data_IF_443227757890
#
_entry.id   IF_443227757890
#
_cell.length_a   1.000
_cell.length_b   1.000
_cell.length_c   1.000
_cell.angle_alpha   90.00
_cell.angle_beta   90.00
_cell.angle_gamma   90.00
#
_symmetry.space_group_name_H-M   'P 1'
#
loop_
_entity.id
_entity.type
_entity.pdbx_description
1 polymer ?
#
# COMPACT_ATOMS: atom_id res chain seq x y z
N UNK A 1 -4.02 5.70 3.80
CA UNK A 1 -5.34 7.36 3.78
C UNK A 1 -6.26 6.26 3.73
N UNK A 2 -6.86 5.36 3.23
CA UNK A 2 -8.22 5.06 3.32
C UNK A 2 -8.14 4.44 4.53
N UNK A 3 -7.87 3.80 5.24
CA UNK A 3 -8.09 3.31 6.62
C UNK A 3 -8.14 3.68 7.45
N UNK A 4 -7.03 4.76 7.63
CA UNK A 4 -7.79 6.41 8.39
C UNK A 4 -9.18 6.84 8.37
N UNK A 5 -9.92 6.90 7.07
CA UNK A 5 -10.86 7.48 6.65
C UNK A 5 -11.81 6.52 7.42
N UNK A 6 -11.67 5.46 7.06
CA UNK A 6 -12.83 3.89 7.79
C UNK A 6 -12.98 4.30 9.22
N UNK A 7 -11.68 4.52 9.88
CA UNK A 7 -11.23 4.99 11.46
C UNK A 7 -12.01 6.14 12.13
N UNK A 8 -12.50 6.80 10.70
CA UNK A 8 -13.06 8.54 11.23
C UNK A 8 -14.37 7.42 11.59
N UNK A 9 -15.17 6.48 11.41
CA UNK A 9 -16.35 5.96 11.16
C UNK A 9 -16.55 4.86 12.41
N UNK A 10 -15.50 4.19 12.58
CA UNK A 10 -15.27 3.26 13.18
C UNK A 10 -13.91 3.05 13.79
N UNK A 11 -13.41 3.87 14.98
CA UNK A 11 -11.85 3.53 14.87
C UNK A 11 -11.47 2.04 15.38
N UNK A 12 -11.83 1.02 15.62
CA UNK A 12 -11.61 -0.37 15.88
C UNK A 12 -11.26 -1.34 14.78
N UNK A 13 -11.73 -0.47 13.40
CA UNK A 13 -11.44 -1.27 11.81
C UNK A 13 -9.89 -1.09 11.41
N UNK A 14 -9.65 -1.97 10.90
CA UNK A 14 -8.36 -2.10 10.40
C UNK A 14 -8.38 -3.07 8.80
N UNK A 15 -7.93 -2.35 7.83
CA UNK A 15 -8.06 -2.76 6.58
C UNK A 15 -7.02 -4.11 6.72
N UNK A 16 -7.89 -5.20 6.11
CA UNK A 16 -7.48 -6.49 5.94
C UNK A 16 -6.66 -6.84 5.29
N UNK A 17 -5.86 -7.91 4.80
CA UNK A 17 -5.20 -8.17 3.22
C UNK A 17 -5.84 -9.65 3.05
N UNK A 18 -5.57 -9.84 1.43
CA UNK A 18 -6.17 -10.27 1.25
C UNK A 18 -4.92 -11.42 0.69
N UNK A 19 -4.70 -13.15 1.37
CA UNK A 19 -3.83 -13.50 0.84
C UNK A 19 -4.00 -13.88 -0.02
N UNK A 20 -3.62 -14.08 -1.61
CA UNK A 20 -4.31 -14.23 -3.28
C UNK A 20 -3.26 -16.16 -3.20
N UNK A 21 -2.25 -16.19 -2.62
CA UNK A 21 -1.87 -17.51 -2.71
C UNK A 21 -2.20 -18.20 -2.09
N UNK A 22 -3.42 -18.08 -1.05
CA UNK A 22 -4.21 -19.20 -0.95
C UNK A 22 -5.36 -19.72 -1.51
N UNK A 23 -5.72 -19.23 -2.47
CA UNK A 23 -6.68 -18.66 -3.53
C UNK A 23 -6.01 -19.36 -4.68
N UNK A 24 -4.85 -19.39 -5.38
CA UNK A 24 -3.97 -19.55 -6.21
C UNK A 24 -4.05 -21.03 -6.07
N UNK A 25 -3.70 -21.68 -4.81
CA UNK A 25 -3.97 -23.16 -4.46
C UNK A 25 -4.56 -23.99 -4.36
N UNK A 26 -6.17 -23.55 -4.78
CA UNK A 26 -7.20 -24.28 -5.15
C UNK A 26 -7.84 -24.55 -6.03
N UNK A 27 -8.44 -25.79 -6.55
CA UNK A 27 -8.73 -25.76 -7.74
C UNK A 27 -9.58 -25.32 -9.19
N UNK A 28 -9.85 -24.08 -8.23
CA UNK A 28 -11.00 -23.25 -8.93
C UNK A 28 -10.64 -21.53 -7.57
N UNK A 29 -10.22 -20.89 -7.74
CA UNK A 29 -10.06 -19.71 -6.93
C UNK A 29 -11.08 -19.28 -6.45
N UNK A 30 -12.02 -19.14 -7.60
CA UNK A 30 -13.51 -18.86 -7.36
C UNK A 30 -14.25 -19.27 -6.41
N UNK A 31 -13.88 -20.64 -5.51
CA UNK A 31 -14.55 -21.23 -4.73
C UNK A 31 -13.94 -20.41 -3.31
N UNK A 32 -13.15 -20.10 -3.34
CA UNK A 32 -12.77 -19.00 -2.11
C UNK A 32 -14.02 -18.37 -1.32
N UNK A 33 -13.96 -18.38 -0.07
CA UNK A 33 -14.79 -18.16 1.18
C UNK A 33 -14.63 -16.14 0.65
N UNK A 34 -14.07 -15.62 0.29
CA UNK A 34 -13.39 -14.29 -0.06
C UNK A 34 -15.00 -13.92 -1.31
N UNK A 35 -14.96 -14.86 -1.87
CA UNK A 35 -16.22 -14.24 -3.04
C UNK A 35 -17.60 -15.16 -2.51
N UNK A 36 -18.13 -14.71 -1.38
CA UNK A 36 -19.43 -14.95 -0.63
C UNK A 36 -19.83 -14.28 -0.62
N UNK A 37 -21.14 -13.62 -0.67
CA UNK A 37 -22.07 -12.65 0.15
C UNK A 37 -21.86 -11.74 0.89
N UNK A 38 -21.27 -12.13 1.82
CA UNK A 38 -21.07 -11.27 3.06
C UNK A 38 -19.00 -10.86 3.08
N UNK A 39 -18.54 -11.25 1.90
CA UNK A 39 -17.39 -10.47 2.00
C UNK A 39 -17.54 -9.57 0.62
N UNK A 40 -16.68 -10.16 -0.46
CA UNK A 40 -16.67 -8.99 -2.09
C UNK A 40 -17.50 -9.71 -2.72
N UNK A 41 -18.40 -10.32 -2.59
CA UNK A 41 -19.36 -11.28 -3.37
C UNK A 41 -19.12 -11.83 -5.04
N UNK A 42 -20.08 -12.63 -5.69
CA UNK A 42 -19.94 -13.45 -6.49
C UNK A 42 -19.36 -12.58 -7.41
N UNK A 43 -18.74 -13.18 -8.82
CA UNK A 43 -18.17 -12.15 -9.59
C UNK A 43 -19.09 -13.23 -11.10
N UNK A 44 -19.72 -12.19 -12.03
CA UNK A 44 -19.79 -12.77 -13.12
C UNK A 44 -18.93 -13.05 -14.12
N UNK A 45 -18.94 -13.72 -15.44
CA UNK A 45 -18.34 -13.85 -16.36
C UNK A 45 -17.97 -12.71 -17.16
N UNK A 46 -18.30 -11.48 -17.03
CA UNK A 46 -18.05 -10.02 -17.41
C UNK A 46 -17.28 -9.39 -16.15
N UNK A 47 -16.97 -9.91 -14.91
CA UNK A 47 -16.09 -9.89 -13.99
C UNK A 47 -16.69 -8.50 -13.26
N UNK A 48 -18.53 -8.30 -13.51
CA UNK A 48 -19.15 -7.27 -12.92
C UNK A 48 -19.58 -8.28 -11.09
N UNK A 49 -19.63 -7.46 -10.20
CA UNK A 49 -20.17 -8.20 -8.58
C UNK A 49 -21.39 -7.81 -8.93
N UNK A 50 -22.40 -9.53 -8.26
CA UNK A 50 -23.24 -9.88 -8.75
C UNK A 50 -24.03 -9.63 -7.40
N UNK A 51 -23.56 -10.04 -6.54
CA UNK A 51 -23.94 -10.22 -4.74
C UNK A 51 -23.19 -9.57 -3.72
N UNK A 52 -23.88 -9.90 -2.48
CA UNK A 52 -22.79 -8.90 -1.58
C UNK A 52 -23.65 -7.29 -1.56
N UNK A 53 -22.72 -6.59 -0.67
CA UNK A 53 -22.67 -5.32 -0.15
C UNK A 53 -22.08 -4.41 -1.04
N UNK A 54 -21.60 -4.86 -2.42
CA UNK A 54 -20.30 -4.31 -3.14
C UNK A 54 -21.28 -4.94 -4.73
N UNK A 55 -22.62 -5.73 -4.84
CA UNK A 55 -23.48 -5.52 -5.87
C UNK A 55 -23.57 -4.57 -6.54
N UNK A 56 -23.22 -4.04 -8.01
CA UNK A 56 -23.20 -3.64 -8.92
C UNK A 56 -22.16 -2.54 -8.92
N UNK A 57 -21.42 -3.12 -8.06
CA UNK A 57 -19.67 -2.09 -8.17
C UNK A 57 -19.47 -2.82 -9.69
N UNK A 58 -18.39 -2.39 -10.22
CA UNK A 58 -17.83 -2.80 -11.00
C UNK A 58 -16.55 -3.23 -11.16
N UNK A 59 -16.30 -4.64 -10.57
CA UNK A 59 -14.43 -5.09 -10.96
C UNK A 59 -14.49 -4.98 -12.20
N UNK A 60 -12.97 -4.50 -12.45
CA UNK A 60 -12.08 -4.28 -13.52
C UNK A 60 -11.03 -4.90 -13.89
N UNK A 61 -11.16 -6.54 -13.84
CA UNK A 61 -10.16 -7.12 -13.70
C UNK A 61 -11.04 -8.87 -14.26
N UNK A 62 -10.50 -9.34 -15.81
CA UNK A 62 -10.42 -10.20 -16.15
C UNK A 62 -9.20 -10.93 -16.94
N UNK A 63 -8.30 -10.53 -16.31
CA UNK A 63 -6.50 -10.59 -16.97
C UNK A 63 -5.90 -10.96 -15.67
N UNK A 64 -5.22 -11.96 -15.50
CA UNK A 64 -4.78 -11.51 -13.99
C UNK A 64 -3.91 -12.57 -13.82
N UNK A 65 -2.72 -13.43 -12.80
CA UNK A 65 -2.65 -14.59 -12.41
C UNK A 65 -2.18 -13.94 -10.52
N UNK A 66 -2.85 -14.75 -9.43
CA UNK A 66 -2.64 -14.68 -8.30
C UNK A 66 -1.58 -14.88 -7.86
N UNK A 67 -0.72 -13.86 -6.69
CA UNK A 67 0.25 -14.25 -6.51
C UNK A 67 0.92 -15.72 -5.77
N UNK A 68 1.52 -16.23 -6.40
CA UNK A 68 2.24 -17.20 -5.86
C UNK A 68 3.34 -17.43 -4.74
N UNK A 69 3.35 -17.96 -3.75
CA UNK A 69 4.16 -18.04 -2.88
C UNK A 69 6.15 -17.72 -3.06
N UNK A 70 6.31 -18.84 -4.69
CA UNK A 70 7.55 -18.76 -5.54
C UNK A 70 8.09 -17.54 -5.21
N UNK A 71 6.76 -16.48 -6.21
CA UNK A 71 6.93 -14.87 -6.23
C UNK A 71 7.62 -13.94 -4.99
N UNK A 72 6.34 -14.54 -4.28
CA UNK A 72 6.62 -13.73 -2.71
C UNK A 72 8.09 -13.94 -2.44
N UNK A 73 8.34 -15.19 -2.10
CA UNK A 73 10.01 -16.02 -1.57
C UNK A 73 10.67 -15.15 -2.62
N UNK A 74 10.40 -15.09 -3.80
CA UNK A 74 11.67 -14.13 -4.78
C UNK A 74 12.28 -12.86 -4.21
N UNK A 75 10.43 -12.08 -4.16
CA UNK A 75 10.58 -10.60 -3.86
C UNK A 75 11.69 -10.79 -2.54
N UNK A 76 11.25 -11.61 -1.38
CA UNK A 76 11.95 -11.28 0.07
C UNK A 76 13.19 -11.69 -0.25
N UNK A 77 13.24 -12.67 -0.97
CA UNK A 77 15.14 -13.31 -1.27
C UNK A 77 16.06 -12.05 -2.03
N UNK A 78 15.10 -11.19 -2.39
CA UNK A 78 15.98 -10.03 -3.13
C UNK A 78 16.91 -8.56 -2.18
N UNK A 79 18.41 -9.07 -2.65
CA UNK A 79 19.17 -8.19 -2.12
C UNK A 79 19.02 -6.68 -2.30
N UNK A 80 19.33 -6.31 -3.86
CA UNK A 80 19.59 -5.31 -3.92
C UNK A 80 17.74 -4.43 -4.19
N UNK A 81 17.75 -2.87 -3.17
CA UNK A 81 16.63 -2.40 -2.88
C UNK A 81 16.22 -1.96 -4.33
N UNK A 82 16.97 -1.38 -5.18
CA UNK A 82 16.66 -0.98 -6.83
C UNK A 82 15.82 -2.31 -7.54
N UNK A 83 15.87 -3.20 -6.66
CA UNK A 83 15.15 -4.14 -7.95
C UNK A 83 13.69 -4.73 -7.40
N UNK A 84 13.58 -4.43 -5.55
CA UNK A 84 11.99 -3.91 -5.20
C UNK A 84 11.31 -2.92 -5.69
N UNK A 85 12.16 -1.51 -5.33
CA UNK A 85 11.67 -0.40 -5.49
C UNK A 85 11.67 -0.12 -7.16
N UNK A 86 11.65 -1.21 -8.45
CA UNK A 86 12.47 -0.83 -9.61
C UNK A 86 11.73 0.43 -10.44
N UNK A 87 12.89 0.24 -11.40
CA UNK A 87 12.23 1.19 -12.37
C UNK A 87 11.33 0.67 -13.38
N UNK A 88 10.22 0.74 -13.36
CA UNK A 88 9.20 0.20 -14.07
C UNK A 88 8.58 0.76 -15.42
N UNK A 89 9.57 1.44 -15.68
CA UNK A 89 9.09 2.48 -16.80
C UNK A 89 10.36 3.10 -17.47
N UNK A 90 11.49 2.56 -17.32
CA UNK A 90 12.90 3.20 -17.61
C UNK A 90 13.01 3.77 -19.47
N UNK A 91 13.43 4.50 -19.82
CA UNK A 91 13.62 5.72 -20.64
C UNK A 91 14.82 4.58 -21.26
N UNK A 92 15.07 4.98 -22.53
CA UNK A 92 16.37 4.79 -23.59
C UNK A 92 17.60 5.53 -23.02
N UNK A 93 18.66 4.99 -22.15
CA UNK A 93 19.54 5.25 -21.80
C UNK A 93 20.22 4.54 -20.15
N UNK A 94 19.11 5.01 -19.69
CA UNK A 94 18.61 4.26 -18.15
C UNK A 94 19.90 3.08 -18.05
N UNK A 95 20.76 3.07 -16.93
CA UNK A 95 21.63 2.26 -16.58
C UNK A 95 21.32 0.82 -16.21
N UNK A 96 19.89 1.20 -15.60
CA UNK A 96 19.43 -0.17 -14.67
C UNK A 96 17.76 -0.54 -15.59
N UNK A 97 18.18 -1.91 -15.63
CA UNK A 97 17.00 -2.35 -16.62
C UNK A 97 15.90 -2.70 -15.65
N UNK A 98 14.74 -2.21 -17.02
CA UNK A 98 13.45 -3.20 -15.63
C UNK A 98 13.71 -4.17 -15.02
N UNK A 99 13.20 -4.79 -14.29
CA UNK A 99 12.68 -5.69 -12.93
C UNK A 99 11.58 -6.44 -13.15
N UNK A 100 11.33 -7.38 -13.92
CA UNK A 100 10.11 -8.33 -14.18
C UNK A 100 9.63 -8.71 -13.40
N UNK A 101 10.41 -9.34 -12.04
CA UNK A 101 10.22 -9.41 -11.16
C UNK A 101 9.86 -8.87 -9.63
N UNK A 102 10.02 -7.31 -10.02
CA UNK A 102 9.27 -6.52 -9.01
C UNK A 102 7.78 -6.66 -8.80
N UNK A 103 7.66 -6.36 -7.45
CA UNK A 103 6.30 -6.27 -6.58
C UNK A 103 5.43 -6.40 -7.97
N UNK A 104 5.40 -4.40 -8.76
CA UNK A 104 4.40 -3.86 -9.35
C UNK A 104 3.91 -4.53 -10.86
N UNK A 105 5.04 -5.64 -11.25
CA UNK A 105 4.57 -6.50 -12.22
C UNK A 105 3.75 -7.55 -12.02
N UNK A 106 4.07 -8.35 -10.76
CA UNK A 106 4.18 -9.93 -10.45
C UNK A 106 2.57 -9.94 -9.88
N UNK A 107 2.49 -8.44 -9.16
CA UNK A 107 0.81 -8.23 -8.50
C UNK A 107 -0.13 -7.98 -9.86
N UNK A 108 0.39 -7.20 -11.03
CA UNK A 108 -0.28 -6.75 -11.86
C UNK A 108 -1.32 -7.47 -12.96
N UNK A 109 -2.18 -8.09 -12.08
CA UNK A 109 -3.14 -8.98 -13.00
C UNK A 109 -4.57 -7.71 -12.49
N UNK A 110 -5.46 -8.30 -11.73
CA UNK A 110 -7.09 -7.80 -12.13
C UNK A 110 -6.68 -6.26 -11.88
N UNK A 111 -5.79 -5.58 -11.59
CA UNK A 111 -5.34 -4.37 -11.49
C UNK A 111 -4.69 -3.53 -11.94
N UNK A 112 -4.94 -4.37 -13.63
CA UNK A 112 -3.41 -3.64 -14.75
C UNK A 112 -4.32 -2.27 -15.20
N UNK A 113 -5.48 -2.09 -14.96
CA UNK A 113 -6.00 -0.56 -15.46
C UNK A 113 -5.68 0.42 -14.21
N UNK A 114 -4.84 1.02 -14.02
CA UNK A 114 -4.18 1.96 -12.89
C UNK A 114 -5.38 3.31 -12.61
N UNK A 115 -6.29 3.72 -13.72
CA UNK A 115 -7.09 4.65 -13.90
C UNK A 115 -8.31 4.40 -12.68
N UNK A 116 -8.60 2.60 -12.69
CA UNK A 116 -10.47 2.21 -12.58
C UNK A 116 -9.66 0.99 -11.48
N UNK A 117 -8.89 1.17 -11.33
CA UNK A 117 -8.39 -0.45 -10.17
C UNK A 117 -9.15 -0.26 -9.38
N UNK A 118 -8.66 0.75 -8.48
CA UNK A 118 -9.53 0.78 -6.56
C UNK A 118 -10.97 1.12 -6.69
N UNK A 119 -11.50 1.15 -7.87
CA UNK A 119 -13.42 0.60 -7.99
C UNK A 119 -13.61 -0.14 -7.26
N UNK A 120 -12.89 -1.62 -7.69
CA UNK A 120 -13.03 -2.70 -7.12
C UNK A 120 -12.35 -2.96 -5.26
N UNK A 121 -13.64 -3.12 -4.67
CA UNK A 121 -13.32 -3.00 -2.82
C UNK A 121 -11.72 -4.02 -3.02
N UNK A 122 -11.83 -5.12 -3.42
CA UNK A 122 -10.48 -5.92 -3.49
C UNK A 122 -9.27 -5.52 -3.52
N UNK A 123 -9.21 -4.65 -4.05
CA UNK A 123 -7.83 -3.64 -4.29
C UNK A 123 -7.39 -3.18 -2.91
N UNK A 124 -8.05 -3.08 -2.27
CA UNK A 124 -7.33 -2.48 -0.95
C UNK A 124 -6.90 -3.46 0.40
N UNK A 125 -7.27 -4.03 -0.30
CA UNK A 125 -7.16 -5.65 0.26
C UNK A 125 -5.37 -6.46 0.03
N UNK A 126 -5.78 -6.62 -1.39
CA UNK A 126 -4.74 -6.92 -2.58
C UNK A 126 -3.52 -6.00 -2.01
N UNK A 127 -3.84 -4.86 -1.99
CA UNK A 127 -2.45 -3.32 -1.75
C UNK A 127 -2.06 -3.81 -0.43
N UNK A 128 -3.25 -3.99 0.65
CA UNK A 128 -2.21 -4.50 2.13
C UNK A 128 -1.23 -5.55 1.63
N UNK A 129 -1.54 -7.02 1.48
CA UNK A 129 -1.10 -7.66 0.85
C UNK A 129 0.39 -7.64 0.37
N UNK A 130 0.47 -6.65 -1.01
CA UNK A 130 1.29 -5.91 -1.68
C UNK A 130 2.19 -4.83 -0.48
N UNK A 131 1.74 -3.99 0.54
CA UNK A 131 2.31 -3.86 1.97
C UNK A 131 3.42 -4.50 2.50
N UNK A 132 2.40 -5.31 3.08
CA UNK A 132 3.00 -6.62 3.69
C UNK A 132 3.98 -7.15 3.20
N UNK A 133 4.10 -7.84 2.11
CA UNK A 133 5.26 -8.81 1.79
C UNK A 133 6.21 -7.63 1.14
N UNK A 134 6.16 -6.00 1.26
CA UNK A 134 7.22 -5.17 0.78
C UNK A 134 7.85 -4.63 2.38
N UNK A 135 6.97 -4.71 3.69
CA UNK A 135 7.59 -4.84 5.26
C UNK A 135 7.98 -5.90 5.60
N UNK A 136 8.07 -7.58 5.16
CA UNK A 136 8.56 -8.85 4.82
C UNK A 136 9.77 -8.28 4.28
N UNK A 137 9.96 -7.54 3.29
CA UNK A 137 11.60 -7.66 2.38
C UNK A 137 12.42 -6.42 3.41
N UNK A 138 11.51 -5.73 4.02
CA UNK A 138 12.03 -4.50 4.52
C UNK A 138 13.08 -5.16 6.15
N UNK A 139 12.13 -5.54 6.74
CA UNK A 139 12.75 -6.29 7.79
C UNK A 139 13.83 -7.23 7.81
N UNK A 140 13.38 -8.29 6.70
CA UNK A 140 14.72 -8.90 6.23
C UNK A 140 16.02 -8.59 6.01
N UNK A 141 15.89 -7.57 5.00
CA UNK A 141 16.73 -7.76 4.54
C UNK A 141 17.80 -6.46 4.72
N UNK A 142 16.95 -5.28 5.19
CA UNK A 142 17.41 -3.67 5.70
C UNK A 142 17.56 -3.60 7.23
N UNK A 143 18.62 -2.78 7.74
CA UNK A 143 18.61 -2.00 9.24
C UNK A 143 17.62 -1.05 9.05
N UNK A 144 17.34 -0.67 10.58
CA UNK A 144 16.46 0.63 10.51
C UNK A 144 16.75 1.33 9.75
N UNK A 145 17.83 2.01 9.76
CA UNK A 145 18.28 3.37 9.17
C UNK A 145 18.33 3.09 7.59
N UNK A 146 18.41 1.80 7.05
CA UNK A 146 18.21 1.41 5.58
C UNK A 146 16.85 1.58 5.57
N UNK A 147 16.01 1.50 6.04
CA UNK A 147 14.48 1.20 5.90
C UNK A 147 14.00 2.79 5.56
N UNK A 148 14.56 3.72 5.99
CA UNK A 148 14.30 5.44 6.24
C UNK A 148 15.27 5.94 4.99
N UNK A 149 16.14 5.87 4.65
CA UNK A 149 17.44 6.03 3.56
C UNK A 149 17.49 5.67 2.38
N UNK A 150 17.11 4.10 2.14
CA UNK A 150 17.26 3.54 0.71
C UNK A 150 16.44 3.91 0.34
N UNK A 151 16.99 4.23 -0.82
CA UNK A 151 15.01 4.37 -1.82
C UNK A 151 16.66 4.80 -3.22
N UNK A 152 15.75 4.56 -4.46
CA UNK A 152 16.62 4.73 -5.67
C UNK A 152 17.03 5.98 -5.85
N UNK A 153 18.55 6.53 -6.44
CA UNK A 153 18.74 7.59 -6.57
C UNK A 153 18.33 8.07 -7.77
N UNK A 154 17.64 9.63 -7.40
CA UNK A 154 17.22 10.49 -8.84
C UNK A 154 17.60 10.44 -10.21
N UNK A 155 17.33 10.33 -11.15
CA UNK A 155 17.67 9.51 -12.51
C UNK A 155 16.59 9.96 -13.55
N UNK A 156 16.02 10.96 -14.30
CA UNK A 156 15.09 10.94 -15.27
C UNK A 156 15.21 9.95 -16.47
N UNK A 157 16.03 9.79 -16.36
CA UNK A 157 15.99 8.46 -17.65
C UNK A 157 15.62 7.11 -17.26
N UNK A 158 15.47 6.90 -15.83
CA UNK A 158 14.87 5.74 -15.01
C UNK A 158 13.32 6.04 -14.14
N UNK A 159 13.53 7.05 -14.09
CA UNK A 159 11.90 7.16 -13.73
C UNK A 159 11.42 8.60 -14.08
N UNK A 160 10.28 8.78 -13.66
CA UNK A 160 9.69 10.58 -13.58
C UNK A 160 10.08 11.19 -12.29
N UNK A 161 10.63 12.81 -12.55
CA UNK A 161 10.70 13.39 -11.16
C UNK A 161 9.14 12.92 -10.11
N UNK A 162 8.23 12.65 -10.59
CA UNK A 162 6.92 12.14 -9.41
C UNK A 162 7.53 10.78 -8.40
N UNK A 163 8.13 10.37 -8.94
CA UNK A 163 9.04 9.43 -8.29
C UNK A 163 10.32 9.47 -7.89
N UNK A 164 10.92 10.70 -7.50
CA UNK A 164 12.32 11.18 -6.71
C UNK A 164 11.76 10.97 -5.74
N UNK A 165 13.17 10.92 -4.63
CA UNK A 165 12.73 10.41 -2.98
C UNK A 165 12.31 11.11 -2.41
N UNK A 166 12.59 12.80 -2.60
CA UNK A 166 11.92 13.93 -1.98
C UNK A 166 10.45 14.61 -2.71
N UNK A 167 9.96 13.68 -3.56
CA UNK A 167 9.30 14.45 -4.39
C UNK A 167 7.60 14.19 -3.54
N UNK A 168 6.60 14.97 -3.25
CA UNK A 168 5.43 15.00 -2.92
C UNK A 168 4.85 13.93 -3.55
N UNK A 169 4.31 13.08 -3.02
CA UNK A 169 3.30 11.93 -3.67
C UNK A 169 1.59 12.55 -4.21
N UNK A 170 1.91 12.66 -5.25
CA UNK A 170 0.34 13.32 -5.75
C UNK A 170 -0.62 12.58 -5.77
N UNK A 171 -2.05 12.77 -5.38
CA UNK A 171 -2.21 14.10 -5.50
C UNK A 171 -2.35 14.08 -3.45
N UNK A 172 -1.70 13.83 -2.93
CA UNK A 172 -1.62 14.27 -1.42
C UNK A 172 -0.96 15.29 -0.62
N UNK A 173 -0.86 16.24 -1.90
CA UNK A 173 -0.38 17.56 -1.72
C UNK A 173 -1.51 18.82 -0.96
N UNK A 174 -1.89 19.26 -0.01
CA UNK A 174 -0.44 19.24 1.05
C UNK A 174 -0.53 17.97 1.72
N UNK A 175 1.07 17.70 2.34
CA UNK A 175 0.67 16.65 3.27
C UNK A 175 -0.38 17.07 4.46
N UNK A 176 -1.61 16.18 4.51
CA UNK A 176 -2.36 17.04 5.72
C UNK A 176 -1.64 16.56 7.25
N UNK A 177 -1.39 17.47 7.70
CA UNK A 177 -0.89 17.41 8.92
C UNK A 177 -2.24 16.74 9.64
N UNK A 178 -1.26 15.57 10.03
CA UNK A 178 -2.23 14.62 10.99
C UNK A 178 -1.27 13.55 11.84
N UNK A 179 -1.81 12.92 13.08
CA UNK A 179 -0.96 11.92 13.17
C UNK A 179 -1.42 10.63 12.92
N UNK A 180 -0.15 9.88 12.85
CA UNK A 180 -0.14 8.18 12.23
C UNK A 180 -0.60 7.48 12.72
N UNK A 181 -0.60 7.78 14.08
CA UNK A 181 -0.64 6.39 15.25
C UNK A 181 -1.87 7.07 15.70
N UNK A 182 -2.50 6.01 16.54
CA UNK A 182 -3.90 6.74 17.76
C UNK A 182 -3.36 7.02 18.93
N UNK A 183 -2.02 6.71 19.35
CA UNK A 183 -1.56 6.84 20.80
C UNK A 183 -0.74 8.46 20.83
N UNK A 184 -0.39 9.35 19.41
CA UNK A 184 0.29 10.32 19.46
C UNK A 184 -0.56 11.56 19.81
N UNK A 185 -1.90 11.73 20.58
CA UNK A 185 -2.48 12.67 21.79
C UNK A 185 -1.89 11.93 23.39
N UNK A 186 -1.51 10.70 23.71
CA UNK A 186 -1.51 10.48 24.79
C UNK A 186 -0.13 10.81 25.05
N UNK A 187 0.76 10.18 24.04
CA UNK A 187 2.52 10.44 23.87
C UNK A 187 2.64 11.85 24.06
N UNK A 188 2.40 12.58 22.93
CA UNK A 188 2.72 14.08 23.60
C UNK A 188 2.03 14.57 24.99
N UNK A 189 1.00 14.44 25.19
CA UNK A 189 0.74 14.71 26.45
C UNK A 189 1.44 14.12 27.69
N UNK A 190 1.82 12.80 27.68
CA UNK A 190 3.27 12.23 28.34
C UNK A 190 4.51 13.33 27.88
N UNK A 191 4.81 14.08 27.22
CA UNK A 191 6.11 14.77 27.12
C UNK A 191 7.44 13.77 25.85
N UNK A 192 6.77 13.08 24.91
CA UNK A 192 7.17 12.29 24.08
C UNK A 192 7.96 13.45 22.67
N UNK A 193 7.33 14.31 22.96
CA UNK A 193 7.87 14.96 21.90
C UNK A 193 8.70 15.95 21.74
N UNK A 194 9.15 16.21 23.57
CA UNK A 194 11.02 16.49 23.70
C UNK A 194 11.62 15.39 23.99
N UNK A 195 11.28 13.97 24.17
CA UNK A 195 12.03 12.66 24.41
C UNK A 195 12.59 11.79 23.78
N UNK A 196 11.69 11.89 22.74
CA UNK A 196 11.96 11.39 21.27
C UNK A 196 11.10 11.95 20.23
N UNK A 197 11.89 13.39 20.24
CA UNK A 197 11.28 14.04 19.12
C UNK A 197 11.71 13.71 17.37
N UNK A 198 12.34 12.87 17.17
CA UNK A 198 12.75 12.57 15.84
C UNK A 198 11.70 11.42 15.20
N UNK A 199 11.24 10.69 16.48
CA UNK A 199 10.05 9.51 16.07
C UNK A 199 8.29 10.64 16.11
N UNK A 200 8.11 11.61 16.97
CA UNK A 200 7.28 12.32 17.29
C UNK A 200 7.06 12.98 16.05
N UNK A 201 8.06 13.65 15.45
CA UNK A 201 7.68 15.08 14.11
C UNK A 201 7.89 14.16 13.20
N UNK A 202 7.95 12.30 13.13
CA UNK A 202 7.55 11.90 11.66
C UNK A 202 6.43 11.36 11.82
N UNK A 203 6.02 10.59 12.94
CA UNK A 203 4.50 10.06 13.68
C UNK A 203 3.30 10.58 13.55
N UNK A 204 3.79 11.99 15.00
CA UNK A 204 2.63 12.62 15.67
C UNK A 204 2.61 13.81 15.06
N UNK A 205 3.67 14.23 14.23
CA UNK A 205 3.58 15.36 13.95
C UNK A 205 1.87 16.93 13.84
N UNK A 206 0.45 16.56 13.98
CA UNK A 206 -0.37 17.30 14.86
C UNK A 206 -0.28 17.63 16.33
N UNK A 207 0.35 16.37 16.73
CA UNK A 207 -0.33 16.02 18.31
C UNK A 207 1.25 17.36 19.24
N UNK A 208 2.13 17.22 18.29
CA UNK A 208 3.74 17.97 18.49
C UNK A 208 3.47 19.06 18.07
N UNK A 209 2.49 19.77 17.41
CA UNK A 209 2.32 20.85 17.08
C UNK A 209 3.39 21.25 15.68
N UNK A 210 3.73 20.69 15.06
CA UNK A 210 5.26 20.73 13.84
C UNK A 210 4.25 20.87 12.73
N UNK A 211 3.29 20.84 12.69
CA UNK A 211 2.27 21.32 11.80
C UNK A 211 0.48 21.50 12.54
N UNK A 212 -0.33 22.62 11.74
CA UNK A 212 -2.31 22.37 12.10
C UNK A 212 -2.86 21.80 10.87
N UNK A 213 -3.13 21.04 11.69
CA UNK A 213 -4.54 20.28 10.92
C UNK A 213 -5.55 20.94 10.29
N UNK A 214 -5.91 20.82 9.25
CA UNK A 214 -7.31 21.97 8.36
C UNK A 214 -8.35 21.19 8.21
N UNK A 215 -8.20 20.14 9.11
CA UNK A 215 -9.61 18.95 7.82
C UNK A 215 -10.18 18.33 9.20
N UNK A 216 -9.58 18.34 10.41
CA UNK A 216 -10.05 17.80 11.73
C UNK A 216 -9.62 18.52 13.31
N UNK A 217 -9.97 18.31 14.13
CA UNK A 217 -9.28 19.34 15.76
C UNK A 217 -8.90 18.51 16.19
N UNK A 218 -7.63 18.54 17.41
CA UNK A 218 -7.20 17.96 17.91
C UNK A 218 -7.81 18.20 19.43
N UNK A 219 -8.27 18.89 20.01
CA UNK A 219 -9.51 18.98 20.86
C UNK A 219 -10.25 17.78 21.38
N UNK A 220 -11.02 17.43 19.89
CA UNK A 220 -12.05 16.65 20.08
C UNK A 220 -11.86 14.85 20.54
N UNK A 221 -10.45 14.98 20.95
CA UNK A 221 -9.87 13.40 21.11
C UNK A 221 -9.66 13.11 22.78
#
# INVERSE_FOLDING_TARGET
RLEIALRRVDPSVALPYWDSTLDERLPNPRDSSLWSDELMGTHGADGAVRTGVFRNWRSIGTVGNLLTDREIANVVATTDYRQVLAFTAPQRGCRYPANWAALEYVHGGDMLVTTSAANDPVFFNHHSLVDLIWEMWRVSRQTRTQRETQYPSDNSLCSSPAHFANTIMAPFSPMTCFNELQCCSIWARSGECERDPSYMNLWCKASCGICTPTTYDLSTG
#
